data_IF_935931197939
#
_entry.id   IF_935931197939
#
_cell.length_a   1.000
_cell.length_b   1.000
_cell.length_c   1.000
_cell.angle_alpha   90.00
_cell.angle_beta   90.00
_cell.angle_gamma   90.00
#
_symmetry.space_group_name_H-M   'P 1'
#
loop_
_entity.id
_entity.type
_entity.pdbx_description
1 polymer ?
#
# COMPACT_ATOMS: atom_id res chain seq x y z
N UNK A 1 23.82 11.14 -23.97
CA UNK A 1 23.36 11.52 -22.83
C UNK A 1 21.96 10.75 -22.53
N UNK A 2 22.12 9.79 -22.57
CA UNK A 2 20.66 8.75 -22.12
C UNK A 2 20.52 8.97 -20.97
N UNK A 3 19.27 9.55 -20.59
CA UNK A 3 18.40 9.91 -19.35
C UNK A 3 18.52 8.01 -18.65
N UNK A 4 18.50 7.99 -17.48
CA UNK A 4 18.13 6.83 -17.30
C UNK A 4 16.27 6.68 -16.88
N UNK A 5 15.82 6.17 -17.72
CA UNK A 5 14.47 5.70 -17.87
C UNK A 5 13.72 6.02 -16.21
N UNK A 6 12.88 7.34 -15.95
CA UNK A 6 12.62 7.34 -14.29
C UNK A 6 11.75 6.59 -14.43
N UNK A 7 11.94 5.22 -13.14
CA UNK A 7 10.69 4.56 -12.63
C UNK A 7 9.79 5.43 -12.48
N UNK A 8 8.41 5.05 -12.80
CA UNK A 8 7.08 5.47 -12.69
C UNK A 8 6.72 4.91 -11.32
N UNK A 9 6.25 5.55 -10.70
CA UNK A 9 5.73 4.47 -9.35
C UNK A 9 4.47 4.97 -8.71
N UNK A 10 3.51 4.05 -8.90
CA UNK A 10 1.84 3.87 -9.06
C UNK A 10 1.73 4.13 -6.95
N UNK A 11 0.89 4.37 -6.22
CA UNK A 11 0.77 4.92 -4.76
C UNK A 11 -0.73 4.60 -4.76
N UNK A 12 -1.07 3.68 -3.72
CA UNK A 12 -2.86 3.18 -3.27
C UNK A 12 -2.68 3.59 -2.05
N UNK A 13 -3.67 3.73 -1.48
CA UNK A 13 -4.05 4.43 -0.29
C UNK A 13 -5.30 2.73 0.42
N UNK A 14 -5.13 2.06 0.95
CA UNK A 14 -6.63 1.29 1.46
C UNK A 14 -6.87 1.31 2.65
N UNK A 15 -8.43 1.19 3.23
CA UNK A 15 -8.76 0.82 4.41
C UNK A 15 -8.45 -0.45 4.65
N UNK A 16 -7.68 -0.76 6.29
CA UNK A 16 -7.63 -1.93 6.53
C UNK A 16 -8.41 -2.38 7.65
N UNK A 17 -9.32 -3.60 7.66
CA UNK A 17 -10.40 -3.77 8.57
C UNK A 17 -9.24 -5.19 9.85
N UNK A 18 -9.49 -4.59 11.27
CA UNK A 18 -8.44 -4.76 11.87
C UNK A 18 -8.51 -6.80 12.24
N UNK A 19 -10.02 -7.28 11.92
CA UNK A 19 -9.87 -8.77 11.66
C UNK A 19 -9.78 -9.30 9.88
N UNK A 20 -9.63 -8.69 9.32
CA UNK A 20 -8.84 -9.24 7.84
C UNK A 20 -7.56 -8.25 7.69
N UNK A 21 -6.65 -7.78 8.25
CA UNK A 21 -5.51 -6.55 7.80
C UNK A 21 -4.68 -8.44 7.17
N UNK A 22 -4.19 -8.89 7.40
CA UNK A 22 -3.75 -10.00 6.61
C UNK A 22 -4.32 -10.45 5.37
N UNK A 23 -5.31 -10.81 5.33
CA UNK A 23 -5.81 -11.45 3.74
C UNK A 23 -5.63 -10.06 2.91
N UNK A 24 -6.27 -8.85 3.30
CA UNK A 24 -6.11 -7.79 2.59
C UNK A 24 -4.42 -7.31 1.69
N UNK A 25 -3.66 -7.11 3.13
CA UNK A 25 -2.36 -7.20 2.89
C UNK A 25 -1.71 -7.99 1.60
N UNK A 26 -2.23 -9.31 1.87
CA UNK A 26 -2.11 -10.81 1.27
C UNK A 26 -2.48 -10.72 -0.59
N UNK A 27 -3.78 -9.89 -1.00
CA UNK A 27 -4.13 -9.85 -1.68
C UNK A 27 -3.43 -9.03 -2.90
N UNK A 28 -3.14 -7.74 -1.81
CA UNK A 28 -2.39 -6.40 -2.74
C UNK A 28 -0.76 -6.93 -2.98
N UNK A 29 -0.50 -7.72 -2.38
CA UNK A 29 1.01 -8.53 -2.58
C UNK A 29 1.19 -9.38 -3.54
N UNK A 30 -0.21 -10.13 -4.19
CA UNK A 30 -0.06 -10.84 -5.16
C UNK A 30 -0.04 -10.21 -6.35
N UNK A 31 -1.53 -8.89 -6.45
CA UNK A 31 -1.60 -7.78 -7.19
C UNK A 31 0.27 -7.07 -8.09
N UNK A 32 0.94 -7.60 -6.71
CA UNK A 32 2.14 -6.76 -7.29
C UNK A 32 2.54 -5.51 -6.32
N UNK A 33 1.58 -5.30 -5.33
CA UNK A 33 2.05 -4.21 -4.71
C UNK A 33 2.72 -4.46 -3.04
N UNK A 34 3.72 -3.34 -3.14
CA UNK A 34 4.57 -3.27 -2.20
C UNK A 34 3.92 -2.42 -0.46
N UNK A 35 3.95 -2.90 0.29
CA UNK A 35 3.73 -2.20 1.60
C UNK A 35 4.55 -1.30 1.97
N UNK A 36 4.23 0.11 2.23
CA UNK A 36 5.19 0.93 2.28
C UNK A 36 5.54 1.11 3.74
N UNK A 37 3.96 1.53 4.58
CA UNK A 37 3.80 1.46 5.75
C UNK A 37 2.62 1.26 6.42
N UNK A 38 2.00 0.99 7.67
CA UNK A 38 0.78 1.22 7.82
C UNK A 38 0.69 2.74 9.01
N UNK A 39 -0.79 3.42 9.02
CA UNK A 39 -1.39 4.93 9.74
C UNK A 39 -1.96 4.57 10.07
N UNK A 40 -2.73 4.75 11.90
CA UNK A 40 -3.86 5.00 12.14
C UNK A 40 -4.53 5.73 11.37
N UNK A 41 -5.85 5.98 11.20
CA UNK A 41 -6.46 6.89 10.83
C UNK A 41 -7.59 7.91 11.42
N UNK A 42 -7.60 9.13 11.01
CA UNK A 42 -8.48 10.07 11.73
C UNK A 42 -9.45 9.73 12.74
N UNK A 43 -9.65 8.25 12.68
CA UNK A 43 -11.11 7.54 13.42
C UNK A 43 -10.33 6.56 14.99
N UNK A 44 -9.10 6.86 14.95
CA UNK A 44 -8.02 6.52 16.24
C UNK A 44 -7.55 4.88 15.58
N UNK A 45 -7.39 4.35 16.73
CA UNK A 45 -6.26 3.15 16.48
C UNK A 45 -7.17 1.96 15.63
N UNK A 46 -8.59 1.98 15.50
CA UNK A 46 -9.31 0.62 15.29
C UNK A 46 -9.18 1.07 13.47
N UNK A 47 -8.99 1.69 12.65
CA UNK A 47 -9.33 2.19 11.34
C UNK A 47 -7.76 2.25 10.45
N UNK A 48 -7.00 1.47 10.85
CA UNK A 48 -5.49 1.31 10.00
C UNK A 48 -5.88 1.40 8.59
N UNK A 49 -4.96 2.17 7.75
CA UNK A 49 -4.96 2.98 6.51
C UNK A 49 -3.18 1.99 6.19
N UNK A 50 -3.42 1.34 4.72
CA UNK A 50 -1.97 0.78 4.26
C UNK A 50 -1.87 1.64 3.37
N UNK A 51 -0.34 2.43 2.72
CA UNK A 51 0.13 2.78 1.45
C UNK A 51 0.95 1.98 1.04
N UNK A 52 0.58 1.40 -0.42
CA UNK A 52 1.15 1.11 -1.20
C UNK A 52 1.86 1.08 -2.03
N UNK A 53 2.75 0.76 -2.59
CA UNK A 53 3.68 1.23 -4.42
C UNK A 53 3.68 0.78 -5.18
N UNK A 54 4.08 0.65 -6.51
CA UNK A 54 3.93 -0.49 -7.09
C UNK A 54 4.98 0.40 -8.36
N UNK A 55 6.09 -0.43 -8.84
CA UNK A 55 6.45 0.06 -10.68
C UNK A 55 5.03 0.09 -11.44
N UNK A 56 5.36 1.20 -12.01
CA UNK A 56 4.49 1.63 -13.58
C UNK A 56 5.37 1.09 -14.94
#
# INVERSE_FOLDING_TARGET
MTQPARQKWEYATIPLLIHNTKAILDSWGVDGWELVTVLPGPGGSDQLVAYLKRPA
#
